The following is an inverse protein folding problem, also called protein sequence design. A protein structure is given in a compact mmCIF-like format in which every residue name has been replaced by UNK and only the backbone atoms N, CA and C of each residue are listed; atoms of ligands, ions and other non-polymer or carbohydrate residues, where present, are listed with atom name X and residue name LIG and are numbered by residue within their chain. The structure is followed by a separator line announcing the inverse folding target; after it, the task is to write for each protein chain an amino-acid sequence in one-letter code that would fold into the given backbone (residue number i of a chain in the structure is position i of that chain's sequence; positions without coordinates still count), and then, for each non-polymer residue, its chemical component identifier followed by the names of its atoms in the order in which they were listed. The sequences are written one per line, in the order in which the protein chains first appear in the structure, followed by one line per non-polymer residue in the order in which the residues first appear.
data_IF_080366098126
#
_entry.id   IF_080366098126
#
_cell.length_a   1.000
_cell.length_b   1.000
_cell.length_c   1.000
_cell.angle_alpha   90.00
_cell.angle_beta   90.00
_cell.angle_gamma   90.00
#
_symmetry.space_group_name_H-M   'P 1'
#
loop_
_entity.id
_entity.type
_entity.pdbx_description
1 polymer ?
#
# COMPACT_ATOMS: atom_id res chain seq x y z
N UNK A 1 -1.36 -14.87 26.99
CA UNK A 1 -0.67 -14.97 25.80
C UNK A 1 -2.23 -15.10 24.31
N UNK A 2 -2.75 -15.82 25.00
CA UNK A 2 -4.28 -15.83 23.86
C UNK A 2 -5.03 -14.83 23.31
N UNK A 3 -5.45 -13.68 24.99
CA UNK A 3 -6.14 -12.46 24.92
C UNK A 3 -5.06 -11.74 24.20
N UNK A 4 -3.58 -11.70 24.54
CA UNK A 4 -2.40 -10.72 23.90
C UNK A 4 -2.65 -10.92 22.05
N UNK A 5 -2.77 -12.38 21.68
CA UNK A 5 -2.67 -12.50 20.54
C UNK A 5 -4.20 -12.07 19.27
N UNK A 6 -4.92 -12.09 20.38
CA UNK A 6 -6.05 -11.44 19.85
C UNK A 6 -6.56 -9.96 19.81
N UNK A 7 -5.94 -9.19 20.94
CA UNK A 7 -6.07 -7.74 20.61
C UNK A 7 -4.50 -7.06 19.29
N UNK A 8 -3.60 -7.80 19.71
CA UNK A 8 -2.82 -7.22 18.46
C UNK A 8 -3.01 -7.64 17.17
N UNK A 9 -3.79 -8.51 17.11
CA UNK A 9 -4.67 -9.35 16.05
C UNK A 9 -5.49 -8.32 14.71
N UNK A 10 -6.76 -8.17 16.21
CA UNK A 10 -7.37 -6.93 15.77
C UNK A 10 -6.94 -5.57 15.25
N UNK A 11 -5.93 -5.13 16.22
CA UNK A 11 -4.78 -3.74 15.51
C UNK A 11 -3.82 -4.18 14.26
N UNK A 12 -3.92 -5.24 13.93
CA UNK A 12 -3.54 -5.79 12.79
C UNK A 12 -4.15 -5.65 11.63
N UNK A 13 -5.50 -5.81 11.57
CA UNK A 13 -6.66 -5.53 10.79
C UNK A 13 -7.05 -3.97 10.76
N UNK A 14 -6.91 -3.30 11.69
CA UNK A 14 -7.15 -1.88 11.77
C UNK A 14 -6.24 -1.13 11.00
N UNK A 15 -5.20 -1.80 10.77
CA UNK A 15 -3.51 -1.55 10.43
C UNK A 15 -3.76 -1.23 9.03
N UNK A 16 -4.38 -2.32 8.62
CA UNK A 16 -4.62 -2.91 7.04
C UNK A 16 -5.98 -1.92 6.62
N UNK A 17 -6.88 -1.85 7.47
CA UNK A 17 -7.62 -1.04 6.61
C UNK A 17 -7.77 0.45 6.98
N UNK A 18 -6.59 1.11 7.60
CA UNK A 18 -6.58 2.36 7.54
C UNK A 18 -5.19 2.36 6.47
N UNK A 19 -4.24 1.40 6.21
CA UNK A 19 -3.63 1.49 4.72
C UNK A 19 -4.75 1.69 3.38
N UNK A 20 -5.88 1.09 3.62
CA UNK A 20 -6.43 0.89 2.50
C UNK A 20 -6.88 2.61 1.76
N UNK A 21 -7.21 3.30 2.93
CA UNK A 21 -7.46 4.50 2.92
C UNK A 21 -6.35 5.36 2.13
N UNK A 22 -5.47 5.01 1.70
CA UNK A 22 -4.38 5.73 1.31
C UNK A 22 -4.07 6.78 0.37
N UNK A 23 -5.33 6.98 -0.27
CA UNK A 23 -5.68 7.77 -1.39
C UNK A 23 -6.26 8.89 -0.93
N UNK A 24 -6.68 9.10 0.37
CA UNK A 24 -7.10 10.17 1.23
C UNK A 24 -6.17 10.72 2.18
N UNK A 25 -5.31 9.48 2.69
CA UNK A 25 -4.34 10.03 3.76
C UNK A 25 -3.07 11.04 3.90
N UNK A 26 -2.94 11.77 4.43
CA UNK A 26 -1.75 12.84 4.65
C UNK A 26 -0.80 12.27 3.83
N UNK A 27 0.48 12.78 3.61
CA UNK A 27 1.37 12.44 3.20
C UNK A 27 2.22 11.94 4.39
N UNK A 28 3.20 10.57 4.21
CA UNK A 28 3.85 10.33 5.54
C UNK A 28 3.28 9.58 6.04
N UNK A 29 1.44 9.36 6.52
CA UNK A 29 1.14 8.82 7.21
C UNK A 29 1.15 7.26 6.83
N UNK A 30 0.54 6.79 5.67
CA UNK A 30 0.90 5.34 4.52
C UNK A 30 2.14 5.02 5.42
N UNK A 31 2.97 6.06 5.49
CA UNK A 31 4.52 5.06 5.42
C UNK A 31 4.82 4.64 7.10
N UNK A 32 4.13 5.65 7.82
CA UNK A 32 4.02 5.09 9.58
C UNK A 32 3.09 4.28 9.79
N UNK A 33 1.79 4.20 8.94
CA UNK A 33 0.81 3.10 9.24
C UNK A 33 1.77 1.22 8.71
N UNK A 34 2.98 1.67 7.58
CA UNK A 34 3.34 0.50 7.03
C UNK A 34 4.12 -0.42 7.70
N UNK A 35 5.04 0.73 8.35
CA UNK A 35 5.83 0.06 9.18
C UNK A 35 5.19 -0.41 11.01
N UNK A 36 4.13 0.50 11.16
CA UNK A 36 3.26 -0.17 11.97
C UNK A 36 2.57 -2.06 11.84
N UNK A 37 2.56 -1.54 10.90
CA UNK A 37 1.89 -3.01 10.01
C UNK A 37 3.08 -3.84 10.05
N UNK A 38 4.26 -3.54 9.37
CA UNK A 38 5.25 -4.57 9.36
C UNK A 38 5.35 -4.94 11.22
N UNK A 39 5.54 -3.96 12.44
CA UNK A 39 6.37 -4.43 13.46
C UNK A 39 5.11 -5.05 14.25
N UNK A 40 3.95 -5.17 13.82
CA UNK A 40 2.72 -6.20 14.31
C UNK A 40 2.70 -7.24 13.97
N UNK A 41 2.67 -7.24 12.45
CA UNK A 41 3.12 -8.54 11.59
C UNK A 41 4.29 -9.45 12.48
N UNK A 42 5.72 -9.06 12.62
CA UNK A 42 6.34 -9.25 12.65
C UNK A 42 6.37 -9.83 14.45
N UNK A 43 6.23 -9.14 15.29
CA UNK A 43 5.73 -9.03 16.70
C UNK A 43 4.49 -10.52 16.46
N UNK A 44 3.53 -10.85 15.93
CA UNK A 44 2.17 -12.10 16.27
C UNK A 44 2.93 -12.86 15.33
N UNK A 45 3.91 -12.75 14.36
CA UNK A 45 4.83 -13.78 13.58
C UNK A 45 5.75 -14.71 14.73
N UNK A 46 6.25 -13.74 16.06
CA UNK A 46 7.29 -14.25 16.56
C UNK A 46 6.79 -14.65 18.09
N UNK A 47 5.24 -14.13 18.22
CA UNK A 47 4.70 -14.63 19.65
C UNK A 47 3.73 -15.94 18.99
N UNK A 48 3.77 -16.29 18.25
CA UNK A 48 2.95 -17.46 16.76
C UNK A 48 3.52 -18.85 16.55
N UNK A 49 3.74 -20.34 17.06
CA UNK A 49 3.96 -21.47 16.60
C UNK A 49 4.83 -20.86 15.20
N UNK A 50 5.54 -21.42 14.51
CA UNK A 50 6.08 -21.15 13.45
C UNK A 50 5.69 -22.69 12.65
N UNK A 51 5.05 -22.38 11.78
CA UNK A 51 3.96 -23.01 10.93
C UNK A 51 5.05 -23.07 9.92
N UNK A 52 5.25 -24.18 9.36
CA UNK A 52 6.78 -24.55 8.42
C UNK A 52 6.10 -23.79 7.36
N UNK A 53 7.11 -22.64 6.85
CA UNK A 53 6.66 -22.24 5.49
C UNK A 53 7.49 -22.64 4.31
N UNK A 54 6.14 -23.42 3.39
CA UNK A 54 6.36 -23.94 2.20
C UNK A 54 7.46 -23.18 1.35
N UNK A 55 8.27 -23.97 0.85
CA UNK A 55 9.75 -24.04 0.00
C UNK A 55 8.99 -23.04 -1.78
N UNK A 56 7.82 -22.97 -1.88
CA UNK A 56 7.06 -21.86 -2.99
C UNK A 56 6.62 -21.18 -2.60
N UNK A 57 6.07 -20.78 -1.05
CA UNK A 57 5.66 -19.48 -0.85
C UNK A 57 7.14 -18.61 -0.50
N UNK A 58 8.08 -19.31 -0.15
CA UNK A 58 9.42 -18.46 -0.07
C UNK A 58 10.18 -17.94 -1.24
N UNK A 59 9.97 -19.20 -2.41
CA UNK A 59 10.26 -18.56 -3.46
C UNK A 59 9.45 -17.15 -4.01
N UNK A 60 8.26 -17.45 -3.87
CA UNK A 60 7.37 -15.98 -4.06
C UNK A 60 7.97 -14.68 -3.75
N UNK A 61 7.69 -14.76 -2.70
CA UNK A 61 8.40 -13.69 -1.40
C UNK A 61 9.98 -13.47 -2.39
N UNK A 62 10.69 -14.15 -2.71
CA UNK A 62 12.28 -13.78 -3.41
C UNK A 62 11.98 -13.13 -4.29
N UNK A 63 11.17 -13.75 -5.39
CA UNK A 63 10.60 -12.84 -6.28
C UNK A 63 9.76 -11.77 -6.56
N UNK A 64 8.93 -11.15 -5.81
CA UNK A 64 8.48 -10.17 -5.58
C UNK A 64 9.36 -9.00 -4.75
N UNK A 65 10.56 -9.23 -3.81
CA UNK A 65 11.45 -8.74 -3.32
C UNK A 65 12.79 -8.30 -4.56
N UNK A 66 12.48 -9.08 -5.78
CA UNK A 66 13.65 -8.86 -6.89
C UNK A 66 14.36 -7.33 -6.67
N UNK A 67 13.06 -6.21 -6.86
CA UNK A 67 13.27 -4.69 -7.37
C UNK A 67 14.17 -4.26 -5.87
N UNK A 68 13.43 -4.79 -4.79
CA UNK A 68 14.49 -4.31 -3.53
C UNK A 68 15.86 -4.73 -3.56
N UNK A 69 16.11 -6.33 -3.95
CA UNK A 69 17.39 -6.98 -4.00
C UNK A 69 18.04 -6.35 -4.83
N UNK A 70 17.43 -5.94 -6.20
CA UNK A 70 18.71 -5.56 -7.05
C UNK A 70 19.63 -3.95 -6.96
N UNK A 71 18.61 -3.56 -5.85
CA UNK A 71 18.50 -1.72 -5.60
C UNK A 71 19.94 -2.18 -4.56
N UNK A 72 19.77 -2.98 -3.90
CA UNK A 72 20.59 -3.22 -2.11
C UNK A 72 21.56 -3.87 -3.21
N UNK A 73 21.87 -4.79 -3.96
CA UNK A 73 22.97 -5.28 -4.90
C UNK A 73 23.81 -4.52 -5.64
N UNK A 74 22.96 -3.11 -6.10
CA UNK A 74 23.62 -1.89 -6.88
C UNK A 74 24.03 -0.97 -5.84
N UNK A 75 23.78 -0.97 -4.79
CA UNK A 75 24.21 0.30 -3.76
C UNK A 75 26.12 0.15 -3.72
N UNK A 76 26.77 -1.13 -3.50
CA UNK A 76 28.19 -0.88 -3.53
C UNK A 76 28.83 0.01 -4.71
N UNK A 77 28.00 -0.30 -5.78
CA UNK A 77 28.42 -0.15 -7.15
C UNK A 77 28.10 1.51 -7.48
N UNK A 78 27.25 2.79 -6.26
CA UNK A 78 27.16 3.96 -6.57
C UNK A 78 27.77 4.49 -6.00
N UNK A 79 28.38 5.65 -7.18
CA UNK A 79 29.20 6.75 -6.65
C UNK A 79 28.45 7.34 -5.62
N UNK A 80 27.23 7.47 -6.00
CA UNK A 80 26.56 8.43 -4.93
C UNK A 80 25.68 8.03 -3.40
N UNK A 81 26.43 7.10 -2.66
CA UNK A 81 25.56 6.73 -1.44
C UNK A 81 24.38 7.28 -0.78
N UNK A 82 24.26 8.95 -0.76
CA UNK A 82 22.85 8.88 -0.08
C UNK A 82 21.83 9.16 -1.49
N UNK A 83 21.87 9.04 -2.46
CA UNK A 83 21.04 8.90 -3.54
C UNK A 83 20.55 7.59 -3.36
N UNK A 84 21.69 6.58 -3.23
CA UNK A 84 20.94 4.90 -3.87
C UNK A 84 20.39 4.63 -2.45
N UNK A 85 20.69 5.13 -1.36
CA UNK A 85 19.64 4.87 0.02
C UNK A 85 18.41 5.40 -0.05
N UNK A 86 18.31 6.88 -0.47
CA UNK A 86 17.03 6.89 -1.54
C UNK A 86 16.38 6.34 -2.13
N UNK A 87 16.78 5.64 -3.22
CA UNK A 87 15.86 4.45 -4.17
C UNK A 87 15.50 3.14 -3.28
N UNK A 88 16.62 2.52 -2.64
CA UNK A 88 16.07 1.65 -1.40
C UNK A 88 15.30 1.79 -0.85
N UNK A 89 15.05 2.79 -0.07
CA UNK A 89 13.86 3.32 0.87
C UNK A 89 12.67 3.06 0.18
N UNK A 90 12.34 3.92 -1.19
CA UNK A 90 11.37 3.55 -1.92
C UNK A 90 11.35 2.18 -2.84
N UNK A 91 11.96 1.35 -2.87
CA UNK A 91 11.61 0.00 -2.96
C UNK A 91 11.73 -0.53 -1.75
N UNK A 92 11.34 0.25 -0.44
CA UNK A 92 11.47 -1.01 0.55
C UNK A 92 9.94 -1.84 0.36
N UNK A 93 8.73 -0.61 0.27
CA UNK A 93 7.43 -1.77 -0.39
C UNK A 93 8.02 -2.73 -0.87
N UNK A 94 8.43 -3.26 -2.05
CA UNK A 94 8.45 -4.37 -2.31
C UNK A 94 8.99 -5.85 -1.74
N UNK A 95 9.79 -5.42 -0.78
CA UNK A 95 10.27 -6.52 0.34
C UNK A 95 8.99 -6.81 1.38
N UNK A 96 8.97 -5.28 2.11
CA UNK A 96 7.96 -5.53 3.13
C UNK A 96 6.88 -5.77 2.68
N UNK A 97 6.10 -5.50 1.76
CA UNK A 97 4.37 -6.05 1.78
C UNK A 97 5.06 -8.19 1.35
N UNK A 98 5.65 -8.58 0.34
CA UNK A 98 5.62 -10.12 0.42
C UNK A 98 6.15 -10.46 1.78
N UNK A 99 7.02 -9.83 2.52
CA UNK A 99 7.37 -10.53 4.02
C UNK A 99 5.90 -10.08 4.86
N UNK A 100 5.00 -9.62 5.32
CA UNK A 100 4.08 -9.29 5.65
C UNK A 100 3.03 -10.41 5.38
N UNK A 101 2.58 -10.84 4.09
CA UNK A 101 1.98 -11.26 3.25
C UNK A 101 2.01 -12.86 3.03
N UNK A 102 3.36 -12.86 2.62
CA UNK A 102 3.71 -14.02 2.71
C UNK A 102 4.20 -14.68 3.44
N UNK A 103 5.09 -14.39 4.41
CA UNK A 103 5.49 -15.22 5.32
C UNK A 103 5.06 -14.92 7.05
N UNK A 104 4.97 -13.41 7.29
CA UNK A 104 4.85 -13.36 8.98
C UNK A 104 2.90 -13.62 9.02
N UNK A 105 2.17 -13.48 8.18
CA UNK A 105 0.90 -13.51 8.30
C UNK A 105 0.02 -14.00 7.31
N UNK A 106 0.86 -15.30 6.62
CA UNK A 106 0.51 -16.18 5.46
C UNK A 106 -0.79 -17.12 5.78
N UNK A 107 -1.68 -16.56 5.08
CA UNK A 107 -3.29 -17.34 5.36
C UNK A 107 -3.82 -16.98 6.04
N UNK A 108 -3.53 -15.69 7.25
CA UNK A 108 -4.25 -15.16 8.14
C UNK A 108 -5.59 -14.00 7.23
N UNK A 109 -4.86 -13.23 6.20
CA UNK A 109 -6.19 -12.62 5.64
C UNK A 109 -7.24 -13.33 4.68
N UNK A 110 -8.16 -13.53 5.15
CA UNK A 110 -9.41 -13.78 4.85
C UNK A 110 -9.54 -13.53 3.80
N UNK A 111 -10.48 -14.20 2.95
CA UNK A 111 -11.05 -13.60 1.44
C UNK A 111 -12.04 -12.28 1.99
N UNK A 112 -12.90 -12.26 3.28
CA UNK A 112 -14.05 -11.32 3.25
C UNK A 112 -13.17 -10.08 3.86
N UNK A 113 -12.22 -10.19 4.61
CA UNK A 113 -11.09 -9.23 4.70
C UNK A 113 -10.45 -8.37 3.98
N UNK A 114 -9.81 -8.87 2.38
CA UNK A 114 -9.41 -8.47 1.44
C UNK A 114 -10.31 -7.92 0.60
N UNK A 115 -11.88 -7.98 0.65
CA UNK A 115 -13.19 -7.78 0.14
C UNK A 115 -13.17 -6.54 0.55
N UNK A 116 -13.81 -6.07 1.75
CA UNK A 116 -13.41 -5.25 2.54
C UNK A 116 -12.11 -3.77 2.41
N UNK A 117 -10.84 -4.55 2.07
CA UNK A 117 -9.91 -3.18 2.08
C UNK A 117 -10.25 -3.00 0.46
N UNK A 118 -10.18 -3.88 -0.60
CA UNK A 118 -10.82 -3.52 -1.44
C UNK A 118 -12.16 -2.20 -1.97
N UNK A 119 -13.21 -2.46 -0.99
CA UNK A 119 -14.20 -1.33 -1.19
C UNK A 119 -13.59 -0.01 -0.21
N UNK A 120 -12.81 -0.19 0.87
CA UNK A 120 -12.72 0.79 1.16
C UNK A 120 -11.00 1.69 0.79
N UNK A 121 -10.47 1.19 -0.25
CA UNK A 121 -9.58 1.47 -1.10
C UNK A 121 -11.07 1.88 -2.48
N UNK A 122 -11.66 1.92 -2.75
CA UNK A 122 -12.20 1.82 -4.12
C UNK A 122 -12.87 3.12 -3.30
N UNK A 123 -13.83 3.06 -2.44
CA UNK A 123 -14.48 4.17 -1.67
C UNK A 123 -13.87 5.23 -1.43
N UNK A 124 -12.37 5.23 -0.77
CA UNK A 124 -11.51 6.13 -0.41
C UNK A 124 -11.30 7.27 -1.28
N UNK A 125 -10.71 6.57 -2.70
CA UNK A 125 -10.27 6.74 -3.78
C UNK A 125 -11.54 7.77 -4.69
N UNK A 126 -12.54 7.16 -4.59
CA UNK A 126 -13.53 7.50 -5.49
C UNK A 126 -14.58 9.62 -4.26
N UNK A 127 -14.30 9.05 -2.81
CA UNK A 127 -14.25 10.54 -1.78
C UNK A 127 -13.17 11.07 -2.27
N UNK A 128 -11.76 11.17 -2.33
CA UNK A 128 -10.79 11.71 -3.19
C UNK A 128 -10.52 12.35 -4.09
N UNK A 129 -11.32 11.73 -5.01
CA UNK A 129 -11.61 12.20 -6.27
C UNK A 129 -12.79 13.41 -6.69
N UNK A 130 -13.84 12.96 -5.31
CA UNK A 130 -14.74 14.18 -5.67
C UNK A 130 -14.73 15.14 -4.69
N UNK A 131 -13.98 14.95 -3.62
CA UNK A 131 -13.82 16.38 -2.94
C UNK A 131 -12.73 17.15 -3.46
N UNK A 132 -11.70 16.54 -4.16
CA UNK A 132 -10.49 17.48 -5.30
C UNK A 132 -11.59 18.26 -6.13
N UNK A 133 -12.19 17.63 -6.87
CA UNK A 133 -12.64 18.03 -8.33
C UNK A 133 -13.74 19.23 -7.89
N UNK A 134 -14.37 18.81 -6.56
CA UNK A 134 -15.39 20.47 -6.02
C UNK A 134 -14.48 21.23 -5.37
N UNK A 135 -13.40 21.20 -4.72
CA UNK A 135 -12.55 22.53 -4.08
C UNK A 135 -11.96 22.74 -5.42
N UNK A 136 -11.40 22.41 -6.65
CA UNK A 136 -10.86 23.12 -7.79
C UNK A 136 -11.98 23.70 -8.15
N UNK A 137 -13.10 22.97 -8.62
CA UNK A 137 -14.30 23.68 -9.12
C UNK A 137 -14.89 25.29 -8.33
N UNK A 138 -14.74 25.01 -7.43
CA UNK A 138 -15.01 26.43 -6.23
C UNK A 138 -13.83 27.13 -5.81
N UNK A 139 -12.69 27.08 -5.98
CA UNK A 139 -11.60 27.77 -5.69
C UNK A 139 -10.85 27.78 -6.84
N UNK A 140 -10.70 27.49 -7.90
CA UNK A 140 -10.04 27.61 -9.28
C UNK A 140 -10.67 27.91 -10.41
N UNK A 141 -10.51 29.07 -11.14
CA UNK A 141 -10.75 29.78 -12.11
C UNK A 141 -10.07 29.61 -13.32
N UNK A 142 -9.28 28.21 -13.24
CA UNK A 142 -8.52 27.72 -14.15
C UNK A 142 -8.95 28.07 -16.25
N UNK A 143 -8.13 28.32 -16.90
CA UNK A 143 -9.24 28.55 -17.80
C UNK A 143 -8.43 27.59 -19.12
N UNK A 144 -7.40 27.03 -18.80
CA UNK A 144 -6.74 25.84 -19.86
C UNK A 144 -6.86 24.40 -18.46
N UNK A 145 -6.67 23.48 -19.14
CA UNK A 145 -6.73 21.56 -19.03
C UNK A 145 -5.00 21.62 -18.22
N UNK A 146 -4.21 22.54 -18.74
CA UNK A 146 -2.74 22.39 -17.69
C UNK A 146 -2.83 23.10 -16.56
N UNK A 147 -3.73 24.21 -16.44
CA UNK A 147 -3.41 24.81 -15.19
C UNK A 147 -4.32 23.82 -14.59
N UNK A 148 -5.52 23.07 -14.38
CA UNK A 148 -6.09 22.24 -14.18
C UNK A 148 -5.50 21.46 -12.90
N UNK A 149 -4.55 20.93 -13.81
CA UNK A 149 -3.90 19.63 -14.16
C UNK A 149 -2.95 20.12 -12.85
N UNK A 150 -2.15 21.14 -13.05
CA UNK A 150 -0.96 21.85 -11.96
C UNK A 150 -2.07 22.18 -10.72
N UNK A 151 -2.93 22.47 -10.49
CA UNK A 151 -3.72 22.48 -9.18
C UNK A 151 -4.07 21.19 -8.60
N UNK A 152 -4.62 20.47 -9.41
CA UNK A 152 -4.42 18.92 -8.80
C UNK A 152 -3.37 18.64 -8.59
N UNK A 153 -2.46 18.46 -9.05
CA UNK A 153 -0.97 17.57 -8.48
C UNK A 153 -0.76 18.33 -7.52
N UNK A 154 -0.50 20.13 -7.12
CA UNK A 154 -1.00 20.50 -5.87
C UNK A 154 -1.28 20.18 -4.93
N UNK A 155 -2.90 20.16 -5.31
CA UNK A 155 -3.96 19.60 -3.84
C UNK A 155 -3.65 18.53 -3.46
N UNK A 156 -3.64 17.21 -4.23
CA UNK A 156 -2.93 16.27 -3.95
C UNK A 156 -2.28 15.57 -3.81
N UNK A 157 -0.92 16.38 -4.21
CA UNK A 157 0.46 16.41 -3.67
C UNK A 157 1.03 15.05 -4.22
N UNK A 158 0.69 14.64 -5.14
CA UNK A 158 1.07 13.59 -6.32
C UNK A 158 1.04 13.91 -7.59
N UNK A 159 1.90 13.60 -8.27
CA UNK A 159 2.07 13.38 -9.62
C UNK A 159 0.65 12.71 -10.29
N UNK A 160 -0.07 13.59 -10.91
CA UNK A 160 -1.11 13.04 -11.88
C UNK A 160 -0.54 11.59 -12.71
N UNK A 161 0.35 10.85 -13.52
CA UNK A 161 0.74 9.67 -13.48
C UNK A 161 0.53 8.76 -12.09
N UNK A 162 0.86 8.99 -11.30
CA UNK A 162 1.30 8.29 -10.35
C UNK A 162 -0.69 8.10 -9.40
N UNK A 163 -1.29 9.35 -9.33
CA UNK A 163 -3.01 9.20 -9.07
C UNK A 163 -3.29 8.53 -10.37
N UNK A 164 -3.26 8.40 -11.94
CA UNK A 164 -3.95 7.64 -12.56
C UNK A 164 -3.79 6.58 -12.19
N UNK A 165 -2.48 5.94 -11.90
CA UNK A 165 -2.41 4.52 -11.46
C UNK A 165 -3.32 3.83 -10.35
N UNK A 166 -3.55 4.70 -9.23
CA UNK A 166 -4.47 4.62 -8.17
C UNK A 166 -6.11 4.25 -9.28
N UNK A 167 -6.32 5.01 -9.64
CA UNK A 167 -7.61 5.44 -10.52
C UNK A 167 -7.40 3.62 -11.53
N UNK A 168 -6.59 3.53 -12.21
CA UNK A 168 -6.70 2.55 -13.03
C UNK A 168 -6.89 1.23 -11.88
N UNK A 169 -5.72 0.96 -11.07
CA UNK A 169 -6.19 0.27 -10.06
C UNK A 169 -7.81 0.05 -9.10
N UNK A 170 -8.24 0.98 -8.95
CA UNK A 170 -9.84 0.72 -8.81
C UNK A 170 -10.05 0.41 -9.29
N UNK A 171 -10.15 1.02 -10.72
CA UNK A 171 -11.23 0.56 -11.97
C UNK A 171 -11.16 -0.79 -12.11
N UNK A 172 -9.95 -1.51 -12.38
CA UNK A 172 -9.66 -2.78 -12.03
C UNK A 172 -10.59 -4.19 -11.32
N UNK A 173 -10.12 -3.48 -10.32
CA UNK A 173 -10.98 -3.85 -8.64
C UNK A 173 -12.14 -3.98 -9.26
N UNK A 174 -13.40 -2.54 -9.18
CA UNK A 174 -14.34 -2.73 -9.97
C UNK A 174 -15.22 -3.61 -11.16
N UNK A 175 -14.18 -4.01 -11.96
CA UNK A 175 -14.38 -4.82 -13.16
C UNK A 175 -14.25 -6.21 -12.50
N UNK A 176 -13.07 -6.55 -11.79
CA UNK A 176 -13.14 -8.11 -11.03
C UNK A 176 -14.17 -8.62 -10.59
N UNK A 177 -14.59 -7.40 -9.97
CA UNK A 177 -16.17 -7.68 -9.70
C UNK A 177 -17.37 -8.17 -9.84
N UNK A 178 -17.53 -6.83 -10.86
CA UNK A 178 -18.28 -7.10 -11.90
C UNK A 178 -18.78 -8.85 -12.15
N UNK A 179 -17.73 -9.07 -13.01
CA UNK A 179 -17.12 -10.72 -13.74
C UNK A 179 -17.18 -11.73 -13.00
N UNK A 180 -17.92 -11.52 -11.24
CA UNK A 180 -17.95 -12.47 -10.56
C UNK A 180 -19.31 -12.98 -9.70
N UNK A 181 -20.01 -11.35 -10.22
CA UNK A 181 -20.99 -11.20 -10.19
C UNK A 181 -22.51 -11.96 -11.18
N UNK A 182 -21.83 -12.00 -12.40
CA UNK A 182 -22.30 -12.50 -13.75
C UNK A 182 -21.68 -14.15 -13.70
#
# INVERSE_FOLDING_TARGET
MKLLNSNIDKFWYFLIYTLALFPILPRGIESVIMILLFISSLLLYLLTDKNKIPKNTRIKVVILSTVFILYVIGLPYSENLKEGFKYIIRALPFLVFPLIFGIFRKGKLKKTHLERVFYLYVFSLLLGLVFSHIYLAVNNNTNSSWEYRNAFEALIGVHGTYYSLWIAFGVFILFSKIKKAI
#
